data_IF_164089987201
#
_entry.id   IF_164089987201
#
_cell.length_a   1.000
_cell.length_b   1.000
_cell.length_c   1.000
_cell.angle_alpha   90.00
_cell.angle_beta   90.00
_cell.angle_gamma   90.00
#
_symmetry.space_group_name_H-M   'P 1'
#
loop_
_entity.id
_entity.type
_entity.pdbx_description
1 polymer ?
#
# COMPACT_ATOMS: atom_id res chain seq x y z
N UNK A 1 13.31 14.63 17.43
CA UNK A 1 12.33 15.14 16.94
C UNK A 1 11.12 14.38 18.22
N UNK A 2 10.48 15.44 18.25
CA UNK A 2 8.87 15.01 19.33
C UNK A 2 7.56 14.57 18.58
N UNK A 3 8.04 13.34 18.26
CA UNK A 3 6.72 12.40 17.67
C UNK A 3 5.59 12.08 18.34
N UNK A 4 4.36 12.43 18.07
CA UNK A 4 3.04 11.55 18.26
C UNK A 4 2.36 10.53 17.87
N UNK A 5 1.74 9.79 18.41
CA UNK A 5 0.58 8.67 17.19
C UNK A 5 -0.40 8.89 18.25
N UNK A 6 -1.55 8.31 17.35
CA UNK A 6 -2.73 7.80 17.80
C UNK A 6 -3.25 7.11 19.06
N UNK A 7 -4.23 6.88 19.17
CA UNK A 7 -4.81 5.94 20.41
C UNK A 7 -4.47 4.56 19.50
N UNK A 8 -3.75 3.50 19.25
CA UNK A 8 -3.67 2.54 19.06
C UNK A 8 -4.52 1.31 19.09
N UNK A 9 -5.49 1.24 20.05
CA UNK A 9 -6.63 0.91 19.51
C UNK A 9 -7.28 1.15 19.14
N UNK A 10 -7.36 2.36 18.42
CA UNK A 10 -8.67 2.23 17.38
C UNK A 10 -8.68 1.45 16.09
N UNK A 11 -7.36 0.92 15.97
CA UNK A 11 -6.94 -0.33 14.76
C UNK A 11 -7.39 -1.51 14.62
N UNK A 12 -7.80 -2.05 15.95
CA UNK A 12 -8.84 -2.97 16.57
C UNK A 12 -10.06 -3.22 15.81
N UNK A 13 -10.63 -1.62 15.32
CA UNK A 13 -11.89 -1.53 15.52
C UNK A 13 -11.96 -1.23 13.41
N UNK A 14 -11.71 -0.44 12.76
CA UNK A 14 -11.13 0.05 11.37
C UNK A 14 -11.65 -0.91 10.37
N UNK A 15 -10.88 -2.12 10.58
CA UNK A 15 -11.25 -3.52 9.45
C UNK A 15 -12.73 -3.51 10.14
N UNK A 16 -13.64 -3.88 9.11
CA UNK A 16 -15.33 -4.44 10.31
C UNK A 16 -15.09 -6.43 10.51
N UNK A 17 -15.64 -6.20 11.08
CA UNK A 17 -15.59 -8.11 10.96
C UNK A 17 -16.55 -8.89 9.77
N UNK A 18 -17.88 -7.83 9.85
CA UNK A 18 -18.03 -8.07 7.99
C UNK A 18 -17.09 -8.26 7.03
N UNK A 19 -16.95 -9.35 6.60
CA UNK A 19 -16.05 -9.44 5.51
C UNK A 19 -16.70 -8.66 3.73
N UNK A 20 -17.46 -8.36 3.64
CA UNK A 20 -18.32 -8.01 2.39
C UNK A 20 -18.03 -6.46 2.57
N UNK A 21 -18.12 -5.71 4.22
CA UNK A 21 -18.24 -4.49 4.04
C UNK A 21 -16.86 -3.77 3.61
N UNK A 22 -16.81 -2.37 3.34
CA UNK A 22 -15.40 -1.72 3.08
C UNK A 22 -15.14 -0.71 4.25
N UNK A 23 -14.00 -0.73 4.23
CA UNK A 23 -13.02 0.57 5.10
C UNK A 23 -12.33 1.37 4.34
N UNK A 24 -11.78 2.31 5.14
CA UNK A 24 -11.09 3.31 4.62
C UNK A 24 -9.91 2.88 5.24
N UNK A 25 -8.41 2.77 4.08
CA UNK A 25 -7.50 2.42 4.32
C UNK A 25 -6.64 3.61 4.57
N UNK A 26 -6.87 4.90 4.55
CA UNK A 26 -6.44 5.98 4.83
C UNK A 26 -6.57 6.00 6.12
N UNK A 27 -7.98 5.96 6.85
CA UNK A 27 -7.79 6.06 8.26
C UNK A 27 -7.06 4.76 9.05
N UNK A 28 -6.63 3.92 8.65
CA UNK A 28 -5.84 2.84 8.71
C UNK A 28 -4.47 3.25 8.92
N UNK A 29 -4.06 4.14 7.65
CA UNK A 29 -2.67 4.69 7.65
C UNK A 29 -2.18 5.83 8.66
N UNK A 30 -3.04 6.47 8.40
CA UNK A 30 -3.12 7.78 9.61
C UNK A 30 -2.95 7.22 11.15
N UNK A 31 -3.71 6.19 11.43
CA UNK A 31 -3.70 6.02 13.06
C UNK A 31 -2.51 5.30 13.17
N UNK A 32 -1.85 4.80 12.36
CA UNK A 32 -0.58 3.77 12.44
C UNK A 32 0.77 5.02 12.23
N UNK A 33 0.53 5.64 11.81
CA UNK A 33 1.82 6.60 11.47
C UNK A 33 1.91 7.53 12.70
N UNK A 34 2.69 8.41 12.55
CA UNK A 34 2.88 9.41 13.25
C UNK A 34 2.05 10.57 12.75
N UNK A 35 1.79 11.47 13.66
CA UNK A 35 0.43 12.29 13.60
C UNK A 35 1.46 13.37 12.53
N UNK A 36 0.50 13.42 11.51
CA UNK A 36 0.99 14.34 10.74
C UNK A 36 2.38 14.25 9.82
N UNK A 37 2.64 12.80 9.96
CA UNK A 37 3.57 12.29 8.86
C UNK A 37 3.32 11.94 7.84
N UNK A 38 1.86 11.65 7.30
CA UNK A 38 1.49 11.10 6.18
C UNK A 38 1.54 11.93 5.05
N UNK A 39 2.16 11.92 4.42
CA UNK A 39 2.51 12.38 2.67
C UNK A 39 2.09 11.17 1.50
N UNK A 40 0.57 11.37 1.08
CA UNK A 40 0.44 10.61 -0.18
C UNK A 40 1.02 11.25 -1.15
N UNK A 41 1.32 9.95 -2.06
CA UNK A 41 1.91 10.38 -3.44
C UNK A 41 1.17 9.87 -4.22
N UNK A 42 1.10 10.68 -5.34
CA UNK A 42 0.23 10.41 -6.80
C UNK A 42 -1.20 10.04 -5.98
N UNK A 43 -1.87 10.95 -5.26
CA UNK A 43 -3.46 10.39 -4.97
C UNK A 43 -4.05 9.47 -6.26
N UNK A 44 -4.12 10.72 -7.41
CA UNK A 44 -4.87 10.46 -8.52
C UNK A 44 -4.92 9.76 -9.20
N UNK A 45 -3.62 9.14 -9.12
CA UNK A 45 -3.58 7.89 -10.24
C UNK A 45 -3.26 6.35 -9.46
N UNK A 46 -3.24 5.13 -10.34
CA UNK A 46 -3.35 4.09 -9.93
C UNK A 46 -4.18 3.86 -8.38
N UNK A 47 -5.34 3.53 -8.64
CA UNK A 47 -6.44 4.57 -7.33
C UNK A 47 -6.41 2.80 -6.12
N UNK A 48 -6.19 1.80 -7.11
CA UNK A 48 -6.11 0.66 -6.22
C UNK A 48 -5.13 0.51 -5.37
N UNK A 49 -3.91 1.56 -5.37
CA UNK A 49 -3.08 1.41 -4.82
C UNK A 49 -2.51 2.61 -3.63
N UNK A 50 -2.08 2.61 -3.18
CA UNK A 50 -1.96 3.71 -2.12
C UNK A 50 -0.97 3.87 -1.67
N UNK A 51 0.38 4.88 -2.48
CA UNK A 51 1.78 4.84 -1.88
C UNK A 51 1.92 5.95 -0.89
N UNK A 52 2.80 6.01 0.06
CA UNK A 52 2.90 7.34 0.85
C UNK A 52 4.35 7.55 1.43
N UNK A 53 5.07 8.23 1.50
CA UNK A 53 5.97 8.72 2.55
C UNK A 53 5.47 9.26 3.81
N UNK A 54 6.08 8.01 5.19
CA UNK A 54 5.80 8.07 6.61
C UNK A 54 6.67 8.11 7.66
N UNK A 55 6.34 8.44 8.51
CA UNK A 55 7.29 8.10 10.15
C UNK A 55 6.11 7.15 11.22
N UNK A 56 7.43 6.04 11.58
CA UNK A 56 7.11 5.62 12.68
C UNK A 56 8.12 6.08 13.85
N UNK A 57 7.63 6.73 15.27
CA UNK A 57 8.68 6.56 15.89
C UNK A 57 9.91 7.51 15.72
N UNK A 58 9.10 8.42 14.97
CA UNK A 58 9.98 8.82 14.18
C UNK A 58 11.20 9.07 12.71
N UNK A 59 10.82 7.50 12.63
CA UNK A 59 11.95 6.91 11.54
C UNK A 59 11.22 7.35 10.18
N UNK A 60 11.82 7.67 9.33
CA UNK A 60 10.97 7.49 7.61
C UNK A 60 11.20 7.11 6.98
N UNK A 61 9.44 6.22 6.54
CA UNK A 61 9.47 5.01 6.02
C UNK A 61 9.02 4.75 4.74
N UNK A 62 8.87 4.49 3.53
CA UNK A 62 7.89 4.22 2.57
C UNK A 62 6.47 3.26 2.86
N UNK A 63 5.47 3.50 2.34
CA UNK A 63 4.71 3.14 2.90
C UNK A 63 3.45 2.23 1.09
N UNK A 64 2.95 1.18 1.32
CA UNK A 64 2.18 0.76 -0.12
C UNK A 64 1.14 0.37 0.53
N UNK A 65 0.02 0.44 0.21
CA UNK A 65 -1.31 -0.38 0.84
C UNK A 65 -2.41 -0.48 -1.01
N UNK A 66 -2.72 -1.41 -0.71
CA UNK A 66 -4.00 -1.81 -1.23
C UNK A 66 -5.40 -0.99 -0.72
N UNK A 67 -5.97 -0.49 -1.86
CA UNK A 67 -7.45 0.08 -1.87
C UNK A 67 -8.73 -0.53 -1.93
N UNK A 68 -9.31 -1.13 -0.21
CA UNK A 68 -10.38 -1.92 -0.94
C UNK A 68 -11.47 -1.38 -1.27
N UNK A 69 -11.84 -0.26 -1.40
CA UNK A 69 -12.43 1.04 -2.27
C UNK A 69 -12.31 1.21 -3.76
N UNK A 70 -11.07 0.65 -3.88
CA UNK A 70 -11.06 0.50 -5.36
C UNK A 70 -10.74 -0.93 -6.05
N UNK A 71 -12.02 -1.31 -6.97
CA UNK A 71 -11.95 -3.12 -7.51
C UNK A 71 -11.91 -4.20 -6.63
N UNK A 72 -12.20 -3.33 -5.28
CA UNK A 72 -12.15 -4.89 -4.47
C UNK A 72 -10.67 -4.35 -3.85
N UNK A 73 -9.73 -3.79 -4.25
CA UNK A 73 -8.79 -3.76 -3.44
C UNK A 73 -7.59 -4.68 -4.21
N UNK A 74 -8.29 -4.93 -5.50
CA UNK A 74 -7.24 -5.63 -6.68
C UNK A 74 -6.00 -4.89 -7.18
N UNK A 75 -5.06 -5.56 -7.87
CA UNK A 75 -3.95 -4.78 -8.45
C UNK A 75 -3.64 -4.74 -9.52
N UNK A 76 -4.44 -3.37 -10.17
CA UNK A 76 -4.03 -3.40 -11.83
C UNK A 76 -3.20 -2.71 -12.54
N UNK A 77 -2.91 -2.42 -13.70
CA UNK A 77 -1.26 -1.85 -13.99
C UNK A 77 -1.50 -1.03 -13.82
N UNK A 78 -2.19 0.11 -13.83
CA UNK A 78 -1.48 1.58 -13.35
C UNK A 78 -1.10 1.15 -11.61
N UNK A 79 -1.71 0.60 -10.54
CA UNK A 79 -1.58 0.07 -9.18
C UNK A 79 0.04 -0.39 -8.99
N UNK A 80 0.36 -1.34 -9.88
CA UNK A 80 1.32 -2.40 -10.21
C UNK A 80 2.34 -1.42 -10.76
N UNK A 81 2.29 -0.62 -12.03
CA UNK A 81 3.09 0.79 -11.87
C UNK A 81 3.59 1.63 -11.06
N UNK A 82 2.66 1.95 -10.11
CA UNK A 82 2.79 3.31 -8.96
C UNK A 82 3.05 2.23 -8.00
N UNK A 83 2.62 1.12 -7.50
CA UNK A 83 3.66 0.15 -6.74
C UNK A 83 5.38 0.47 -7.12
N UNK A 84 5.13 -0.19 -8.25
CA UNK A 84 6.96 -0.41 -8.40
C UNK A 84 7.51 0.26 -8.76
N UNK A 85 7.33 1.57 -9.33
CA UNK A 85 7.88 2.95 -8.83
C UNK A 85 8.58 3.60 -7.83
N UNK A 86 7.44 3.44 -7.17
CA UNK A 86 7.52 3.69 -5.27
C UNK A 86 8.57 2.99 -4.47
N UNK A 87 8.37 1.87 -5.24
CA UNK A 87 9.31 1.05 -4.35
C UNK A 87 10.74 0.93 -4.83
N UNK A 88 11.36 1.66 -5.71
CA UNK A 88 11.97 1.59 -6.47
C UNK A 88 12.78 2.83 -5.90
N UNK A 89 11.91 3.92 -5.92
CA UNK A 89 12.43 5.43 -5.21
C UNK A 89 12.58 5.34 -3.67
N UNK A 90 11.60 4.18 -2.75
CA UNK A 90 12.56 3.90 -1.47
C UNK A 90 13.77 3.23 -1.59
N UNK A 91 13.99 2.73 -2.16
CA UNK A 91 15.20 1.33 -2.23
C UNK A 91 16.76 2.30 -2.67
N UNK A 92 16.17 3.12 -3.31
CA UNK A 92 17.24 4.43 -4.29
C UNK A 92 17.50 5.32 -3.14
N UNK A 93 16.53 5.21 -2.37
CA UNK A 93 17.19 6.77 -0.85
C UNK A 93 17.29 5.92 0.44
N UNK A 94 17.48 4.44 0.60
CA UNK A 94 17.66 3.91 1.80
C UNK A 94 16.24 3.79 2.72
N UNK A 95 15.29 3.96 2.00
CA UNK A 95 13.94 3.95 3.40
C UNK A 95 13.31 2.52 2.91
N UNK A 96 13.19 2.39 4.47
CA UNK A 96 12.61 0.53 4.98
C UNK A 96 10.84 1.12 4.40
N UNK A 97 10.53 -0.44 3.77
CA UNK A 97 9.30 -0.37 3.12
C UNK A 97 7.99 -0.77 4.28
N UNK A 98 7.10 -0.25 4.66
CA UNK A 98 5.78 -1.38 5.10
C UNK A 98 5.05 -1.35 3.65
N UNK A 99 4.64 -2.93 3.65
CA UNK A 99 3.46 -3.05 2.90
C UNK A 99 1.96 -3.61 3.84
N UNK A 100 1.03 -2.78 3.88
CA UNK A 100 -0.28 -3.14 4.35
C UNK A 100 -1.06 -4.02 2.92
N UNK A 101 -1.59 -4.85 3.35
CA UNK A 101 -2.22 -6.07 2.04
C UNK A 101 -3.62 -6.46 2.83
N UNK A 102 -4.32 -5.96 1.98
CA UNK A 102 -5.81 -6.37 1.81
C UNK A 102 -6.52 -6.32 0.34
N UNK A 103 -5.61 -7.37 -0.34
CA UNK A 103 -5.58 -7.99 -1.79
C UNK A 103 -6.18 -8.93 -2.25
N UNK A 104 -7.68 -9.42 -2.77
CA UNK A 104 -7.64 -10.36 -3.23
C UNK A 104 -7.02 -10.89 -4.19
N UNK A 105 -5.88 -10.10 -4.99
CA UNK A 105 -4.92 -10.58 -6.10
C UNK A 105 -4.71 -9.51 -7.14
N UNK A 106 -4.26 -9.97 -8.11
CA UNK A 106 -3.98 -9.20 -9.59
C UNK A 106 -5.76 -9.24 -10.48
N UNK A 107 -5.82 -8.00 -10.83
CA UNK A 107 -7.49 -8.03 -11.47
C UNK A 107 -7.20 -9.04 -12.85
N UNK A 108 -8.72 -9.36 -12.85
CA UNK A 108 -8.50 -10.69 -14.16
C UNK A 108 -9.81 -9.98 -15.17
N UNK A 109 -9.44 -10.37 -16.39
CA UNK A 109 -10.68 -9.96 -17.24
C UNK A 109 -9.94 -9.59 -18.44
N UNK A 110 -10.87 -9.88 -19.42
CA UNK A 110 -10.20 -9.63 -21.23
C UNK A 110 -9.86 -8.20 -21.51
N UNK A 111 -10.55 -7.29 -20.96
CA UNK A 111 -9.81 -5.91 -21.01
C UNK A 111 -8.94 -5.44 -20.41
N UNK A 112 -8.51 -5.92 -19.06
CA UNK A 112 -7.60 -5.73 -18.53
C UNK A 112 -6.43 -6.44 -19.21
N UNK A 113 -6.53 -7.46 -19.46
CA UNK A 113 -5.65 -8.34 -19.85
C UNK A 113 -5.39 -7.22 -21.76
N UNK A 114 -5.68 -6.56 -22.02
CA UNK A 114 -5.46 -5.63 -22.91
C UNK A 114 -4.34 -4.51 -22.99
N UNK A 115 -4.29 -4.27 -20.90
CA UNK A 115 -3.83 -3.64 -21.07
C UNK A 115 -2.42 -3.99 -20.57
N UNK A 116 -1.89 -4.64 -21.06
CA UNK A 116 -0.65 -5.50 -20.71
C UNK A 116 -0.41 -5.96 -19.10
N UNK A 117 -1.74 -6.45 -18.52
CA UNK A 117 -1.62 -6.67 -17.21
C UNK A 117 -0.40 -7.24 -16.55
N UNK A 118 -0.09 -8.49 -17.26
CA UNK A 118 1.17 -9.33 -16.68
C UNK A 118 2.08 -8.74 -16.79
N UNK A 119 2.88 -7.85 -17.76
CA UNK A 119 3.88 -7.20 -17.72
C UNK A 119 3.64 -6.28 -16.70
N UNK A 120 3.12 -5.34 -16.25
CA UNK A 120 3.08 -4.35 -15.51
C UNK A 120 3.09 -5.15 -14.03
N UNK A 121 2.36 -5.90 -14.03
CA UNK A 121 2.49 -6.68 -12.44
C UNK A 121 3.48 -7.60 -12.56
N UNK A 122 4.61 -8.16 -13.24
CA UNK A 122 5.61 -8.79 -13.48
C UNK A 122 6.81 -7.61 -13.22
N UNK A 123 6.04 -6.51 -13.36
CA UNK A 123 7.96 -4.73 -13.02
C UNK A 123 7.65 -4.71 -11.08
N UNK A 124 6.04 -4.76 -10.50
CA UNK A 124 6.17 -5.04 -9.33
C UNK A 124 6.79 -6.10 -8.34
N UNK A 125 6.74 -7.35 -8.90
CA UNK A 125 7.70 -8.60 -8.58
C UNK A 125 8.93 -8.52 -8.59
N UNK A 126 9.55 -8.04 -9.80
CA UNK A 126 10.66 -7.82 -10.08
C UNK A 126 11.27 -6.75 -9.31
N UNK A 127 10.72 -5.77 -8.99
CA UNK A 127 11.38 -4.46 -8.21
C UNK A 127 11.59 -5.39 -6.68
N UNK A 128 10.08 -5.76 -6.42
CA UNK A 128 10.15 -6.24 -5.03
C UNK A 128 11.11 -7.61 -4.63
N UNK A 129 11.69 -8.16 -6.03
CA UNK A 129 12.24 -9.33 -5.78
C UNK A 129 14.18 -8.58 -5.47
N UNK A 130 14.55 -7.40 -6.13
CA UNK A 130 15.43 -6.45 -6.27
C UNK A 130 15.53 -5.74 -5.28
N UNK A 131 14.58 -5.30 -4.57
CA UNK A 131 14.77 -4.26 -3.42
C UNK A 131 16.03 -4.72 -2.70
N UNK A 132 16.45 -3.70 -1.88
CA UNK A 132 17.79 -4.61 -0.32
C UNK A 132 17.57 -3.45 0.42
N UNK A 133 16.30 -2.79 0.72
CA UNK A 133 15.76 -1.75 1.93
C UNK A 133 14.74 -3.00 2.41
N UNK A 134 15.05 -2.54 4.17
CA UNK A 134 13.93 -3.82 4.85
C UNK A 134 12.24 -3.82 4.59
N UNK A 135 11.92 -4.38 4.39
CA UNK A 135 10.28 -4.79 3.82
C UNK A 135 9.79 -5.49 4.97
N UNK A 136 8.83 -4.85 5.12
CA UNK A 136 7.85 -5.41 6.62
C UNK A 136 6.24 -5.37 6.05
N UNK A 137 5.90 -6.40 5.85
CA UNK A 137 4.68 -6.77 5.06
C UNK A 137 3.22 -7.38 6.46
N UNK A 138 2.34 -6.68 6.30
CA UNK A 138 1.56 -6.71 6.96
C UNK A 138 0.37 -7.29 6.55
N UNK A 139 -0.28 -8.28 6.94
CA UNK A 139 -1.86 -8.69 6.29
C UNK A 139 -2.70 -7.80 7.16
N UNK A 140 -3.66 -7.33 6.33
CA UNK A 140 -4.81 -6.38 7.10
C UNK A 140 -6.05 -6.88 7.26
N UNK A 141 -6.33 -8.06 5.97
CA UNK A 141 -7.55 -8.99 5.85
C UNK A 141 -7.71 -10.02 4.75
N UNK A 142 -7.37 -9.17 3.49
CA UNK A 142 -7.47 -10.65 2.55
C UNK A 142 -5.81 -10.22 1.71
N UNK A 143 -5.29 -11.88 1.70
CA UNK A 143 -3.75 -11.91 1.23
C UNK A 143 -3.77 -13.68 -0.03
N UNK A 144 -4.44 -13.24 -0.83
CA UNK A 144 -4.59 -14.08 -1.85
C UNK A 144 -3.76 -13.95 -2.64
#
# INVERSE_FOLDING_TARGET
>A
SEWKAEDQRKLRHIVPESRVRMYDMRQLIHTLCDVGSVLEIRPQFGLGMITALVRIEGVPMGLIANNPAHLGGSIDSPGADKAARFLQLCDAFDLPIISLMDCPGMMVGPEVEKTALVRHCCRLFNTGANITVPLFGFVVRKAY
#
